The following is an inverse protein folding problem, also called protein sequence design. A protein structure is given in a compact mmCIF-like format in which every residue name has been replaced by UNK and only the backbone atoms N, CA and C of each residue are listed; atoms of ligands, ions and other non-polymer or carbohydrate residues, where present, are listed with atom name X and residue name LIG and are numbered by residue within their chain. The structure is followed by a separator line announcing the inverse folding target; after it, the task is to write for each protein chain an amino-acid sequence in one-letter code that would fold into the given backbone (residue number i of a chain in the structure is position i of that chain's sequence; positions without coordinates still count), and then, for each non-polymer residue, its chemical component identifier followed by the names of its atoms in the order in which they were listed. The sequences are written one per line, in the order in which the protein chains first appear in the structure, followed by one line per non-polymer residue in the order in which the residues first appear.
data_IF_721210031093
#
_entry.id   IF_721210031093
#
_cell.length_a   1.000
_cell.length_b   1.000
_cell.length_c   1.000
_cell.angle_alpha   90.00
_cell.angle_beta   90.00
_cell.angle_gamma   90.00
#
_symmetry.space_group_name_H-M   'P 1'
#
loop_
_entity.id
_entity.type
_entity.pdbx_description
1 polymer ?
#
# COMPACT_ATOMS: atom_id res chain seq x y z
N UNK A 1 -6.08 -19.46 -10.43
CA UNK A 1 -6.16 -20.54 -11.79
C UNK A 1 -7.59 -21.48 -11.23
N UNK A 2 -7.65 -22.47 -12.42
CA UNK A 2 -8.42 -23.68 -11.71
C UNK A 2 -7.68 -24.62 -11.72
N UNK A 3 -7.68 -26.01 -10.78
CA UNK A 3 -6.67 -26.77 -10.23
C UNK A 3 -6.92 -27.66 -11.93
N UNK A 4 -7.90 -28.07 -11.91
CA UNK A 4 -7.74 -28.77 -13.26
C UNK A 4 -6.58 -28.64 -14.81
N UNK A 5 -6.99 -27.03 -15.01
CA UNK A 5 -5.88 -26.43 -15.88
C UNK A 5 -4.80 -26.71 -15.23
N UNK A 6 -4.60 -26.04 -14.28
CA UNK A 6 -2.89 -25.97 -13.73
C UNK A 6 -2.26 -27.53 -13.84
N UNK A 7 -3.37 -28.76 -13.17
CA UNK A 7 -2.67 -29.96 -13.12
C UNK A 7 -2.30 -30.58 -14.81
N UNK A 8 -3.24 -30.08 -15.59
CA UNK A 8 -3.31 -30.29 -16.98
C UNK A 8 -1.50 -29.25 -18.04
N UNK A 9 -1.54 -28.34 -17.29
CA UNK A 9 -0.25 -27.41 -17.97
C UNK A 9 1.01 -28.34 -17.03
N UNK A 10 0.81 -28.43 -15.79
CA UNK A 10 1.97 -29.59 -15.30
C UNK A 10 2.47 -30.93 -16.15
N UNK A 11 1.39 -31.31 -16.60
CA UNK A 11 1.28 -33.00 -17.31
C UNK A 11 2.01 -32.74 -18.80
N UNK A 12 2.11 -31.00 -19.70
CA UNK A 12 2.43 -31.14 -20.37
C UNK A 12 3.98 -30.65 -20.34
N UNK A 13 4.06 -29.88 -19.67
CA UNK A 13 5.42 -29.62 -18.97
C UNK A 13 6.21 -30.92 -18.51
N UNK A 14 5.59 -31.67 -18.14
CA UNK A 14 6.67 -32.73 -17.16
C UNK A 14 6.53 -33.99 -18.77
N UNK A 15 5.94 -33.53 -19.73
CA UNK A 15 6.05 -34.52 -20.95
C UNK A 15 6.97 -33.98 -21.90
N UNK A 16 7.18 -32.83 -21.54
CA UNK A 16 8.35 -31.89 -22.53
C UNK A 16 8.03 -31.24 -23.44
N UNK A 17 6.76 -31.53 -23.74
CA UNK A 17 5.47 -30.93 -25.16
C UNK A 17 5.88 -29.32 -24.92
N UNK A 18 6.66 -29.03 -25.86
CA UNK A 18 7.24 -27.50 -26.01
C UNK A 18 6.24 -26.71 -27.24
N UNK A 19 6.01 -27.48 -28.03
CA UNK A 19 4.72 -27.18 -28.98
C UNK A 19 3.24 -26.52 -28.09
N UNK A 20 2.87 -28.08 -27.31
CA UNK A 20 1.70 -27.47 -26.76
C UNK A 20 1.69 -27.16 -26.01
N UNK A 21 2.63 -26.69 -25.04
CA UNK A 21 2.73 -26.09 -24.04
C UNK A 21 2.74 -24.28 -24.75
N UNK A 22 3.43 -24.18 -25.81
CA UNK A 22 3.55 -22.79 -26.57
C UNK A 22 1.98 -22.40 -27.01
N UNK A 23 1.09 -23.81 -27.95
CA UNK A 23 0.01 -23.16 -28.56
C UNK A 23 -0.97 -22.87 -27.12
N UNK A 24 -1.03 -23.38 -25.57
CA UNK A 24 -1.07 -23.10 -24.55
C UNK A 24 -1.52 -21.07 -24.58
N UNK A 25 0.16 -21.56 -24.02
CA UNK A 25 0.09 -19.72 -23.55
C UNK A 25 0.13 -19.08 -24.60
N UNK A 26 0.41 -19.11 -26.00
CA UNK A 26 -0.20 -18.05 -27.22
C UNK A 26 -1.89 -17.29 -27.23
N UNK A 27 -2.66 -18.38 -26.61
CA UNK A 27 -4.09 -17.95 -25.82
C UNK A 27 -4.19 -17.47 -24.73
N UNK A 28 -3.24 -17.20 -23.56
CA UNK A 28 -3.38 -16.48 -22.67
C UNK A 28 -3.15 -15.48 -22.63
N UNK A 29 -3.99 -14.56 -21.81
CA UNK A 29 -3.06 -13.51 -20.99
C UNK A 29 -1.98 -13.25 -20.55
N UNK A 30 -1.09 -12.40 -20.65
CA UNK A 30 0.45 -12.03 -19.61
C UNK A 30 -0.32 -12.19 -18.41
N UNK A 31 -1.12 -11.70 -17.66
CA UNK A 31 -1.69 -11.66 -16.48
C UNK A 31 -1.87 -13.48 -16.19
N UNK A 32 -2.38 -14.13 -16.77
CA UNK A 32 -3.30 -15.17 -16.36
C UNK A 32 -1.88 -16.34 -16.93
N UNK A 33 -1.07 -15.91 -17.41
CA UNK A 33 0.82 -16.38 -17.49
C UNK A 33 1.57 -16.10 -16.07
N UNK A 34 1.33 -14.84 -15.99
CA UNK A 34 1.99 -14.62 -14.49
C UNK A 34 1.06 -15.34 -13.13
N UNK A 35 0.23 -15.49 -13.10
CA UNK A 35 -0.83 -16.18 -12.12
C UNK A 35 -0.16 -18.01 -12.33
N UNK A 36 0.00 -18.52 -13.17
CA UNK A 36 0.50 -19.84 -13.86
C UNK A 36 2.35 -19.56 -13.13
N UNK A 37 2.87 -18.70 -13.16
CA UNK A 37 4.38 -19.11 -13.44
C UNK A 37 4.36 -18.70 -11.45
N UNK A 38 3.57 -18.03 -10.69
CA UNK A 38 3.43 -17.89 -9.25
C UNK A 38 2.99 -19.10 -8.37
N UNK A 39 2.10 -20.22 -9.14
CA UNK A 39 2.08 -21.44 -9.00
C UNK A 39 3.17 -22.48 -9.19
N UNK A 40 3.73 -22.48 -9.85
CA UNK A 40 5.35 -23.32 -10.48
C UNK A 40 6.17 -23.40 -9.68
N UNK A 41 7.07 -24.20 -9.64
CA UNK A 41 8.49 -23.91 -8.76
C UNK A 41 9.40 -23.49 -10.35
N UNK A 42 10.60 -22.60 -9.80
CA UNK A 42 11.31 -21.79 -11.01
C UNK A 42 12.02 -22.58 -11.87
N UNK A 43 12.22 -24.43 -11.96
CA UNK A 43 12.86 -24.79 -12.69
C UNK A 43 11.44 -25.00 -13.87
N UNK A 44 10.39 -25.03 -13.78
CA UNK A 44 8.78 -25.20 -14.70
C UNK A 44 9.08 -23.49 -15.11
N UNK A 45 8.64 -23.03 -14.33
CA UNK A 45 8.59 -21.28 -14.66
C UNK A 45 9.27 -20.83 -15.78
N UNK A 46 10.80 -21.57 -15.71
CA UNK A 46 12.00 -21.42 -16.76
C UNK A 46 11.61 -21.89 -17.82
N UNK A 47 10.79 -22.88 -18.25
CA UNK A 47 10.31 -23.57 -19.37
C UNK A 47 8.97 -22.72 -19.67
N UNK A 48 8.30 -22.41 -19.31
CA UNK A 48 7.23 -21.40 -19.61
C UNK A 48 8.11 -20.18 -20.40
N UNK A 49 8.63 -19.17 -19.62
CA UNK A 49 9.59 -18.16 -20.21
C UNK A 49 10.29 -18.11 -21.98
N UNK A 50 10.38 -19.85 -21.72
CA UNK A 50 11.38 -20.00 -23.12
C UNK A 50 10.55 -20.38 -24.06
N UNK A 51 8.78 -20.35 -23.79
CA UNK A 51 8.04 -20.23 -25.06
C UNK A 51 7.71 -19.30 -25.36
N UNK A 52 8.01 -18.17 -24.71
CA UNK A 52 6.89 -16.99 -24.60
C UNK A 52 7.98 -15.71 -25.32
N UNK A 53 7.66 -15.52 -26.89
CA UNK A 53 8.21 -14.03 -26.90
C UNK A 53 8.54 -13.01 -26.26
N UNK A 54 9.60 -12.32 -26.80
CA UNK A 54 10.40 -11.47 -25.44
C UNK A 54 9.03 -10.59 -24.80
N UNK A 55 8.28 -9.90 -25.93
CA UNK A 55 7.27 -8.56 -25.33
C UNK A 55 6.17 -9.16 -24.52
N UNK A 56 5.54 -10.43 -24.66
CA UNK A 56 4.54 -11.12 -24.06
C UNK A 56 5.64 -12.01 -22.35
N UNK A 57 6.89 -12.33 -22.65
CA UNK A 57 7.82 -12.42 -21.59
C UNK A 57 7.97 -11.08 -20.25
N UNK A 58 8.18 -9.85 -20.72
CA UNK A 58 8.32 -9.08 -20.18
C UNK A 58 6.74 -8.55 -19.69
N UNK A 59 6.02 -8.72 -20.50
CA UNK A 59 4.25 -8.42 -19.71
C UNK A 59 4.03 -9.42 -18.28
N UNK A 60 4.56 -10.63 -18.56
CA UNK A 60 4.27 -11.74 -17.82
C UNK A 60 5.38 -11.38 -16.16
N UNK A 61 6.20 -11.17 -16.59
CA UNK A 61 7.42 -10.71 -15.51
C UNK A 61 6.88 -9.62 -14.76
N UNK A 62 6.23 -8.30 -15.28
CA UNK A 62 5.89 -7.39 -14.44
C UNK A 62 5.04 -7.27 -13.40
N UNK A 63 3.79 -8.41 -14.37
CA UNK A 63 2.45 -8.39 -13.56
C UNK A 63 2.60 -10.11 -12.47
N UNK A 64 4.08 -10.53 -12.50
CA UNK A 64 4.47 -11.56 -11.52
C UNK A 64 4.55 -11.00 -10.01
N UNK A 65 4.46 -11.94 -9.24
CA UNK A 65 4.65 -11.70 -7.13
C UNK A 65 6.15 -11.68 -7.14
N UNK A 66 6.49 -10.39 -6.87
CA UNK A 66 7.71 -9.67 -6.48
C UNK A 66 9.06 -10.71 -6.17
N UNK A 67 8.39 -11.87 -5.26
CA UNK A 67 9.26 -13.11 -4.56
C UNK A 67 9.61 -13.74 -5.67
N UNK A 68 8.78 -14.14 -6.44
CA UNK A 68 8.44 -15.01 -7.32
C UNK A 68 9.49 -14.72 -8.63
N UNK A 69 9.03 -12.87 -8.64
CA UNK A 69 10.26 -12.23 -10.10
C UNK A 69 11.25 -12.42 -9.75
N UNK A 70 12.02 -11.86 -8.00
CA UNK A 70 13.48 -12.20 -7.83
C UNK A 70 14.04 -13.91 -7.69
N UNK A 71 13.56 -14.58 -7.22
CA UNK A 71 13.56 -15.86 -7.57
C UNK A 71 13.78 -16.28 -8.96
N UNK A 72 13.23 -16.18 -10.05
CA UNK A 72 13.38 -16.33 -11.15
C UNK A 72 14.49 -15.78 -11.73
N UNK A 73 14.94 -14.14 -11.61
CA UNK A 73 15.96 -13.26 -12.35
C UNK A 73 17.17 -13.65 -11.66
N UNK A 74 17.11 -13.88 -10.28
CA UNK A 74 18.45 -14.06 -9.68
C UNK A 74 19.21 -15.73 -10.38
N UNK A 75 18.59 -16.27 -10.82
CA UNK A 75 19.06 -17.55 -11.89
C UNK A 75 19.09 -17.36 -13.15
N UNK A 76 18.92 -16.09 -13.65
CA UNK A 76 18.79 -15.71 -15.07
C UNK A 76 20.54 -15.04 -15.20
N UNK A 77 21.17 -14.83 -16.21
CA UNK A 77 22.48 -14.26 -16.74
C UNK A 77 21.61 -13.15 -17.31
N UNK A 78 23.14 -11.84 -16.61
CA UNK A 78 22.38 -10.53 -17.30
C UNK A 78 22.15 -9.78 -18.24
N UNK A 79 22.72 -10.56 -19.33
CA UNK A 79 22.32 -10.36 -20.63
C UNK A 79 20.93 -10.80 -20.99
N UNK A 80 20.05 -12.01 -20.40
CA UNK A 80 19.01 -12.60 -20.70
C UNK A 80 18.01 -11.23 -20.15
N UNK A 81 18.33 -11.19 -19.32
CA UNK A 81 17.16 -10.19 -18.05
C UNK A 81 17.51 -8.42 -19.04
N UNK A 82 18.25 -8.06 -19.52
CA UNK A 82 18.23 -7.33 -20.44
C UNK A 82 17.73 -6.95 -21.39
N UNK A 83 17.90 -7.79 -22.69
CA UNK A 83 17.59 -8.01 -23.89
C UNK A 83 16.25 -9.07 -23.75
N UNK A 84 15.92 -9.67 -23.06
CA UNK A 84 14.59 -10.50 -23.06
C UNK A 84 13.34 -9.59 -22.38
N UNK A 85 13.78 -8.92 -21.17
CA UNK A 85 12.89 -8.32 -20.04
C UNK A 85 12.70 -6.92 -20.41
N UNK A 86 13.97 -6.62 -20.05
CA UNK A 86 14.31 -4.97 -20.02
C UNK A 86 13.89 -4.09 -21.06
N UNK A 87 14.62 -4.84 -22.34
CA UNK A 87 14.10 -4.30 -23.53
C UNK A 87 12.98 -4.18 -24.27
N UNK A 88 12.30 -4.57 -23.72
CA UNK A 88 10.81 -4.80 -24.10
C UNK A 88 9.68 -4.78 -23.13
N UNK A 89 10.01 -3.84 -21.87
CA UNK A 89 9.21 -2.77 -21.06
C UNK A 89 9.25 -1.62 -21.16
N UNK A 90 8.19 -0.99 -20.49
CA UNK A 90 8.28 0.37 -20.30
C UNK A 90 9.41 0.83 -18.55
N UNK A 91 9.76 2.20 -19.08
CA UNK A 91 10.75 2.55 -18.18
C UNK A 91 10.61 2.83 -16.41
N UNK A 92 10.05 2.56 -16.03
CA UNK A 92 9.13 3.03 -14.64
C UNK A 92 8.92 1.48 -14.16
N UNK A 93 8.21 0.18 -15.11
CA UNK A 93 8.64 -1.41 -14.68
C UNK A 93 9.95 -2.10 -14.57
N UNK A 94 10.76 -1.42 -15.73
CA UNK A 94 12.19 -1.53 -15.74
C UNK A 94 13.01 -0.78 -14.82
N UNK A 95 12.49 -0.08 -14.09
CA UNK A 95 13.53 0.67 -12.68
C UNK A 95 13.09 -0.61 -11.91
N UNK A 96 11.88 -0.73 -11.47
CA UNK A 96 11.67 -1.26 -10.68
C UNK A 96 12.23 -2.77 -10.52
N UNK A 97 11.69 -2.98 -11.21
CA UNK A 97 12.58 -4.64 -11.86
C UNK A 97 13.97 -4.45 -11.60
N UNK A 98 14.90 -3.79 -12.04
CA UNK A 98 16.25 -3.00 -11.93
C UNK A 98 16.93 -2.70 -10.02
N UNK A 99 15.90 -2.38 -9.43
CA UNK A 99 15.80 -2.15 -8.11
C UNK A 99 15.95 -3.26 -7.32
N UNK A 100 15.66 -4.30 -8.06
CA UNK A 100 15.14 -5.32 -7.07
C UNK A 100 15.90 -6.44 -7.51
N UNK A 101 17.07 -6.34 -7.65
CA UNK A 101 18.69 -6.90 -8.35
C UNK A 101 19.24 -6.36 -7.52
N UNK A 102 20.67 -7.53 -7.07
CA UNK A 102 21.68 -6.93 -6.30
C UNK A 102 22.59 -5.89 -6.93
N UNK A 103 22.79 -4.89 -6.08
CA UNK A 103 24.19 -3.68 -6.77
C UNK A 103 24.57 -4.36 -8.33
N UNK A 104 25.61 -5.10 -8.08
CA UNK A 104 26.79 -5.86 -9.50
C UNK A 104 26.07 -6.39 -10.49
N UNK A 105 24.61 -6.89 -10.00
CA UNK A 105 23.51 -7.08 -11.13
C UNK A 105 23.17 -5.90 -12.05
N UNK A 106 22.71 -5.30 -10.86
CA UNK A 106 22.07 -3.78 -11.80
C UNK A 106 23.38 -3.30 -13.12
N UNK A 107 24.05 -3.11 -12.10
CA UNK A 107 25.65 -2.79 -13.23
C UNK A 107 25.19 -3.79 -14.41
N UNK A 108 25.59 -5.04 -14.45
CA UNK A 108 25.67 -5.83 -15.38
C UNK A 108 24.35 -5.92 -16.41
N UNK A 109 23.07 -5.59 -15.74
CA UNK A 109 21.86 -5.70 -16.69
C UNK A 109 21.88 -4.26 -17.20
N UNK A 110 22.23 -3.20 -16.82
CA UNK A 110 22.13 -1.69 -17.57
C UNK A 110 23.04 -1.77 -18.28
N UNK A 111 24.71 -2.46 -18.27
CA UNK A 111 25.34 -2.58 -19.59
C UNK A 111 24.95 -3.18 -21.01
N UNK A 112 24.01 -4.25 -20.59
CA UNK A 112 23.61 -5.23 -21.67
C UNK A 112 22.29 -4.36 -22.12
N UNK A 113 21.69 -3.58 -22.06
CA UNK A 113 20.15 -3.08 -22.54
C UNK A 113 20.24 -2.52 -24.19
N UNK A 114 19.85 -3.16 -24.87
CA UNK A 114 20.39 -2.57 -26.12
C UNK A 114 19.74 -1.44 -27.05
N UNK A 115 19.01 -0.66 -26.40
CA UNK A 115 18.70 1.03 -26.10
C UNK A 115 19.45 1.51 -25.53
N UNK A 116 20.37 2.57 -25.88
CA UNK A 116 21.18 3.69 -25.14
C UNK A 116 20.00 4.49 -24.58
N UNK A 117 18.88 5.15 -25.57
CA UNK A 117 18.18 6.09 -24.99
C UNK A 117 17.40 5.64 -23.66
N UNK A 118 16.96 4.38 -23.77
CA UNK A 118 16.04 3.51 -22.60
C UNK A 118 16.79 3.29 -21.57
N UNK A 119 18.03 3.02 -22.15
CA UNK A 119 18.88 2.81 -20.54
C UNK A 119 19.17 4.36 -20.13
N UNK A 120 19.65 5.50 -21.02
CA UNK A 120 19.93 6.66 -20.56
C UNK A 120 18.79 6.67 -19.27
N UNK A 121 17.43 7.20 -19.81
CA UNK A 121 16.02 6.91 -19.33
C UNK A 121 15.87 6.50 -17.57
N UNK A 122 16.47 4.83 -17.84
CA UNK A 122 16.19 4.16 -17.20
C UNK A 122 17.20 4.77 -15.66
N UNK A 123 18.43 4.78 -16.26
CA UNK A 123 19.23 5.57 -15.25
C UNK A 123 19.22 6.47 -14.51
N UNK A 124 18.31 7.62 -15.56
CA UNK A 124 18.24 9.00 -14.45
C UNK A 124 16.59 9.04 -13.63
N UNK A 125 15.84 7.82 -14.25
CA UNK A 125 14.78 7.85 -13.05
C UNK A 125 14.83 7.20 -11.86
N UNK A 126 16.09 6.29 -12.39
CA UNK A 126 16.42 5.45 -10.97
C UNK A 126 17.29 6.43 -9.54
N UNK A 127 17.33 7.98 -10.00
CA UNK A 127 18.02 9.09 -9.34
C UNK A 127 16.90 9.28 -8.36
N UNK A 128 15.97 9.01 -8.68
CA UNK A 128 14.37 10.10 -7.65
C UNK A 128 14.09 8.81 -6.52
N UNK A 129 13.41 9.56 -6.14
CA UNK A 129 12.92 8.64 -4.66
C UNK A 129 11.87 7.71 -5.14
N UNK A 130 11.79 6.65 -4.88
CA UNK A 130 10.76 5.79 -4.84
C UNK A 130 9.52 6.38 -4.39
N UNK A 131 8.91 6.86 -3.08
CA UNK A 131 8.02 7.21 -2.43
C UNK A 131 7.75 8.47 -3.70
N UNK A 132 8.46 9.17 -4.46
CA UNK A 132 7.80 10.12 -5.76
C UNK A 132 7.24 10.13 -6.55
N UNK A 133 6.49 11.23 -7.48
CA UNK A 133 5.97 10.82 -8.83
C UNK A 133 7.46 10.78 -9.80
N UNK A 134 8.63 10.95 -9.37
CA UNK A 134 9.55 11.18 -10.18
C UNK A 134 9.87 9.51 -9.98
N UNK A 135 9.94 8.83 -8.75
CA UNK A 135 10.14 7.37 -9.15
C UNK A 135 9.08 6.67 -9.48
N UNK A 136 7.72 7.05 -9.40
CA UNK A 136 6.51 6.29 -10.31
C UNK A 136 6.16 6.76 -11.62
N UNK A 137 6.88 7.96 -11.74
CA UNK A 137 6.54 7.75 -13.71
C UNK A 137 7.76 7.20 -14.44
N UNK A 138 6.55 6.39 -15.81
CA UNK A 138 7.19 6.15 -16.68
C UNK A 138 7.73 7.38 -18.00
N UNK A 139 8.62 7.19 -18.78
CA UNK A 139 8.91 7.88 -20.20
C UNK A 139 8.22 7.81 -21.62
N UNK A 140 7.44 6.84 -21.36
CA UNK A 140 6.17 6.22 -22.61
C UNK A 140 5.29 7.18 -22.69
N UNK A 141 5.74 8.61 -23.45
CA UNK A 141 4.48 9.35 -23.81
C UNK A 141 4.59 10.14 -25.15
N UNK A 142 3.46 10.08 -25.81
CA UNK A 142 3.68 11.01 -27.12
C UNK A 142 3.92 12.78 -26.22
N UNK A 143 4.78 13.28 -27.25
CA UNK A 143 5.38 14.87 -26.92
C UNK A 143 5.22 15.35 -28.24
N UNK A 144 4.63 16.24 -28.56
CA UNK A 144 4.61 17.44 -29.63
C UNK A 144 4.71 18.98 -29.26
N UNK A 145 5.63 19.69 -30.26
CA UNK A 145 5.86 20.87 -29.87
C UNK A 145 4.20 22.06 -30.55
N UNK A 146 4.27 22.83 -29.27
CA UNK A 146 3.33 23.26 -29.89
C UNK A 146 2.88 24.34 -31.17
N UNK A 147 4.16 24.57 -31.99
CA UNK A 147 3.86 25.14 -32.92
C UNK A 147 3.80 24.51 -34.46
N UNK A 148 3.95 23.14 -34.28
CA UNK A 148 3.42 22.12 -35.37
C UNK A 148 2.30 22.45 -35.57
N UNK A 149 1.97 22.07 -37.02
CA UNK A 149 0.65 21.97 -37.57
C UNK A 149 0.14 20.68 -37.36
N UNK A 150 -1.57 20.33 -37.62
CA UNK A 150 -1.82 19.23 -37.10
C UNK A 150 -1.54 18.39 -38.46
N UNK A 151 -0.93 18.28 -39.65
CA UNK A 151 -0.57 17.11 -40.26
C UNK A 151 0.71 16.63 -39.56
N UNK A 152 1.57 17.86 -38.92
CA UNK A 152 3.41 17.54 -38.58
C UNK A 152 2.66 17.15 -37.55
N UNK A 153 1.94 17.18 -36.12
CA UNK A 153 1.93 16.34 -35.53
C UNK A 153 1.08 15.03 -35.71
N UNK A 154 0.27 14.81 -36.45
CA UNK A 154 0.12 13.56 -36.84
C UNK A 154 1.31 12.41 -37.21
N UNK A 155 2.26 13.50 -38.15
CA UNK A 155 3.38 12.14 -38.73
C UNK A 155 4.18 12.16 -37.19
N UNK A 156 4.58 12.84 -36.60
CA UNK A 156 5.43 12.91 -35.18
C UNK A 156 4.74 12.03 -34.07
N UNK A 157 3.30 11.55 -33.78
CA UNK A 157 2.36 11.06 -33.02
C UNK A 157 2.97 9.35 -34.01
N UNK A 158 2.70 9.40 -34.98
CA UNK A 158 3.00 7.95 -35.72
C UNK A 158 4.32 7.40 -35.50
N UNK A 159 4.92 8.35 -35.40
CA UNK A 159 6.18 7.81 -35.46
C UNK A 159 6.91 7.43 -33.63
N UNK A 160 6.05 8.19 -32.70
CA UNK A 160 6.48 8.02 -31.56
C UNK A 160 5.67 6.75 -30.61
N UNK A 161 4.01 6.66 -31.65
CA UNK A 161 3.00 5.41 -31.15
C UNK A 161 3.79 4.01 -31.82
N UNK A 162 4.88 4.18 -32.40
CA UNK A 162 5.18 2.57 -32.93
C UNK A 162 5.65 1.99 -32.00
N UNK A 163 6.70 2.44 -30.86
CA UNK A 163 6.87 2.22 -29.39
C UNK A 163 6.23 2.57 -27.99
N UNK A 164 4.81 2.37 -28.43
CA UNK A 164 4.17 2.71 -27.11
C UNK A 164 3.10 1.49 -27.34
N UNK A 165 2.51 0.95 -26.22
CA UNK A 165 1.14 0.46 -26.40
C UNK A 165 -0.28 0.90 -26.39
N UNK A 166 -0.46 2.16 -25.30
CA UNK A 166 -1.68 3.06 -24.76
C UNK A 166 -1.29 4.50 -25.59
N UNK A 167 -1.77 5.22 -25.97
CA UNK A 167 -1.87 6.44 -26.13
C UNK A 167 -2.94 7.33 -25.09
N UNK A 168 -2.65 7.37 -23.90
CA UNK A 168 -3.85 8.24 -22.91
C UNK A 168 -4.17 9.75 -23.77
N UNK A 169 -3.05 10.63 -23.42
CA UNK A 169 -2.69 12.17 -23.79
C UNK A 169 -1.50 12.23 -25.08
N UNK A 170 -1.55 13.49 -25.87
CA UNK A 170 -0.75 13.95 -26.25
C UNK A 170 -0.51 15.39 -25.45
N UNK A 171 0.97 15.36 -24.78
CA UNK A 171 1.40 16.22 -24.17
C UNK A 171 2.00 17.48 -25.26
N UNK A 172 1.51 18.52 -24.91
CA UNK A 172 2.23 19.67 -26.27
C UNK A 172 3.21 20.40 -24.67
N UNK A 173 4.70 20.66 -25.87
CA UNK A 173 5.42 21.33 -24.85
C UNK A 173 6.26 22.74 -25.52
N UNK A 174 6.93 23.57 -25.61
CA UNK A 174 7.33 24.71 -26.22
C UNK A 174 8.62 24.14 -26.43
N UNK A 175 9.56 25.26 -27.39
CA UNK A 175 10.94 24.92 -27.59
C UNK A 175 11.96 24.39 -26.38
N UNK A 176 11.52 25.02 -25.02
CA UNK A 176 12.36 24.66 -24.59
C UNK A 176 11.97 23.55 -23.50
N UNK A 177 11.46 22.72 -23.78
CA UNK A 177 10.55 21.55 -23.29
C UNK A 177 9.65 21.63 -22.52
N UNK A 178 8.70 23.02 -22.29
CA UNK A 178 8.16 23.05 -20.90
C UNK A 178 6.32 22.63 -21.59
N UNK A 179 5.81 22.42 -20.45
CA UNK A 179 4.65 21.47 -20.45
C UNK A 179 3.48 23.20 -20.87
N UNK A 180 3.07 23.32 -21.99
CA UNK A 180 2.59 24.21 -22.08
C UNK A 180 0.55 23.98 -22.17
N UNK A 181 0.49 22.27 -22.72
CA UNK A 181 -1.50 21.91 -22.87
C UNK A 181 -1.23 20.18 -23.17
N UNK A 182 -2.08 19.70 -22.93
CA UNK A 182 -2.49 18.54 -23.08
C UNK A 182 -3.35 18.49 -24.47
N UNK A 183 -3.41 17.39 -25.21
CA UNK A 183 -4.52 16.88 -26.52
C UNK A 183 -4.80 16.16 -26.59
N UNK A 184 -6.03 16.10 -26.67
CA UNK A 184 -6.71 14.66 -26.36
C UNK A 184 -6.35 14.17 -27.99
N UNK A 185 -6.67 12.53 -28.03
CA UNK A 185 -7.15 12.18 -29.66
C UNK A 185 -8.19 12.28 -29.93
N UNK A 186 -9.30 12.42 -29.19
CA UNK A 186 -10.71 12.87 -29.82
C UNK A 186 -10.42 14.28 -30.58
N UNK A 187 -9.72 15.55 -30.34
CA UNK A 187 -9.62 16.47 -30.72
C UNK A 187 -8.87 16.24 -32.38
N UNK A 188 -7.99 15.89 -32.42
CA UNK A 188 -7.44 15.21 -33.77
C UNK A 188 -8.31 14.78 -35.30
N UNK A 189 -9.36 14.69 -34.68
CA UNK A 189 -10.63 13.66 -35.10
C UNK A 189 -11.29 14.99 -35.46
N UNK A 190 -11.54 15.92 -34.22
CA UNK A 190 -12.47 16.75 -34.87
C UNK A 190 -12.12 18.25 -35.28
N UNK A 191 -10.88 18.50 -35.34
CA UNK A 191 -10.42 19.83 -35.93
C UNK A 191 -9.78 19.52 -36.83
N UNK A 192 -9.98 21.11 -37.71
CA UNK A 192 -9.24 21.30 -39.25
C UNK A 192 -8.00 20.56 -39.43
N UNK A 193 -7.68 20.28 -40.01
CA UNK A 193 -5.94 20.23 -40.25
C UNK A 193 -4.97 21.36 -40.99
N UNK A 194 -5.69 22.44 -41.03
CA UNK A 194 -5.01 23.62 -41.30
C UNK A 194 -4.95 24.31 -40.11
N UNK A 195 -5.16 23.64 -38.71
CA UNK A 195 -4.89 24.43 -37.23
C UNK A 195 -3.52 24.12 -36.92
N UNK A 196 -2.60 24.97 -36.01
CA UNK A 196 -1.54 24.54 -35.47
C UNK A 196 -2.06 24.27 -33.86
N UNK A 197 -0.93 23.41 -33.56
CA UNK A 197 -1.44 22.37 -31.97
C UNK A 197 -1.65 23.43 -30.95
N UNK A 198 -1.31 24.44 -30.47
CA UNK A 198 -1.22 25.68 -29.93
C UNK A 198 -2.86 26.59 -29.93
N UNK A 199 -3.94 26.00 -30.71
CA UNK A 199 -5.04 26.29 -31.14
C UNK A 199 -6.13 25.80 -30.70
N UNK A 200 -5.39 24.23 -30.31
CA UNK A 200 -6.62 23.58 -30.09
C UNK A 200 -6.08 22.35 -29.46
N UNK A 201 -4.85 22.49 -28.25
CA UNK A 201 -4.82 22.46 -27.29
C UNK A 201 -5.53 22.57 -26.11
N UNK A 202 -5.99 21.76 -24.86
CA UNK A 202 -6.12 22.53 -23.51
C UNK A 202 -4.68 22.67 -22.72
N UNK A 203 -5.07 24.28 -22.17
CA UNK A 203 -4.01 25.21 -22.11
C UNK A 203 -3.82 24.30 -20.17
N UNK A 204 -5.28 24.67 -19.28
CA UNK A 204 -5.38 24.21 -18.48
C UNK A 204 -5.24 22.63 -18.18
N UNK A 205 -3.66 22.33 -17.69
CA UNK A 205 -2.93 21.04 -17.91
C UNK A 205 -3.10 20.81 -16.03
N UNK A 206 -3.70 19.77 -15.87
CA UNK A 206 -3.72 19.13 -13.97
C UNK A 206 -2.28 18.35 -14.34
N UNK A 207 -0.96 18.85 -13.37
CA UNK A 207 0.09 18.49 -13.98
C UNK A 207 1.14 18.28 -12.09
N UNK A 208 1.74 16.86 -11.97
CA UNK A 208 2.67 17.26 -10.97
C UNK A 208 4.21 17.11 -11.11
N UNK A 209 5.01 17.54 -9.83
CA UNK A 209 6.46 18.02 -10.30
C UNK A 209 6.98 16.61 -9.44
N UNK A 210 8.36 16.12 -9.77
CA UNK A 210 9.06 15.19 -9.84
C UNK A 210 9.01 14.99 -8.38
N UNK A 211 9.05 16.12 -7.08
CA UNK A 211 9.05 15.48 -6.00
C UNK A 211 7.69 15.70 -5.17
N UNK A 212 6.80 15.59 -5.87
CA UNK A 212 5.76 15.21 -4.91
C UNK A 212 5.43 13.88 -4.71
N UNK A 213 5.22 13.60 -3.16
CA UNK A 213 4.58 12.41 -3.02
C UNK A 213 3.81 11.73 -3.69
N UNK A 214 3.79 10.02 -3.64
CA UNK A 214 2.67 9.69 -4.53
C UNK A 214 1.66 9.72 -3.97
N UNK A 215 1.32 10.10 -2.39
CA UNK A 215 -0.18 9.63 -1.72
C UNK A 215 -0.54 10.98 -2.43
N UNK A 216 0.12 11.85 -2.94
CA UNK A 216 -1.20 13.45 -2.98
C UNK A 216 -1.30 13.43 -4.86
N UNK A 217 -0.25 12.38 -5.78
CA UNK A 217 -0.60 12.16 -6.75
C UNK A 217 -2.05 11.07 -6.67
N UNK A 218 -1.82 10.33 -6.12
CA UNK A 218 -3.25 9.50 -6.08
C UNK A 218 -4.51 10.34 -5.42
N UNK A 219 -4.77 10.83 -4.72
CA UNK A 219 -5.63 11.85 -4.65
C UNK A 219 -5.62 13.16 -5.66
N UNK A 220 -4.88 13.38 -6.37
CA UNK A 220 -5.06 14.07 -7.65
C UNK A 220 -5.93 13.64 -8.60
N UNK A 221 -5.44 12.12 -9.25
CA UNK A 221 -5.94 11.23 -10.03
C UNK A 221 -7.30 11.03 -10.04
N UNK A 222 -7.76 10.59 -8.60
CA UNK A 222 -8.43 10.37 -8.16
C UNK A 222 -9.80 11.54 -7.96
N UNK A 223 -9.25 12.58 -7.63
CA UNK A 223 -10.18 14.38 -7.51
C UNK A 223 -10.75 14.52 -8.29
N UNK A 224 -9.54 14.29 -9.64
CA UNK A 224 -9.93 14.72 -11.51
C UNK A 224 -10.08 13.81 -12.25
N UNK A 225 -10.33 12.37 -12.00
CA UNK A 225 -10.86 11.75 -12.60
C UNK A 225 -9.66 11.25 -14.22
N UNK A 226 -8.46 11.71 -13.99
CA UNK A 226 -7.68 11.35 -14.74
C UNK A 226 -7.28 10.00 -15.08
N UNK A 227 -6.49 9.65 -16.32
CA UNK A 227 -6.22 8.62 -16.64
C UNK A 227 -4.57 8.78 -16.86
N UNK A 228 -3.86 9.77 -17.28
CA UNK A 228 -2.49 9.83 -16.37
C UNK A 228 -2.49 11.80 -16.46
N UNK A 229 -0.97 11.88 -15.43
CA UNK A 229 -0.81 12.89 -15.43
C UNK A 229 0.98 12.84 -15.90
N UNK A 230 0.52 14.41 -16.20
CA UNK A 230 2.09 14.39 -16.79
C UNK A 230 2.91 15.04 -15.16
N UNK A 231 4.23 14.49 -15.63
CA UNK A 231 5.27 14.82 -14.46
C UNK A 231 6.16 15.92 -14.74
N UNK A 232 6.44 17.01 -14.28
CA UNK A 232 7.45 18.03 -14.91
C UNK A 232 8.38 18.29 -13.56
N UNK A 233 9.65 18.80 -14.12
CA UNK A 233 10.52 19.34 -12.95
C UNK A 233 10.21 20.72 -12.37
N UNK A 234 11.30 20.88 -11.63
CA UNK A 234 11.13 22.05 -11.03
C UNK A 234 10.37 23.85 -12.18
N UNK A 235 11.29 23.54 -13.26
CA UNK A 235 11.41 25.13 -14.02
C UNK A 235 10.38 24.26 -14.95
N UNK A 236 9.33 22.98 -15.00
CA UNK A 236 7.85 22.81 -16.04
C UNK A 236 8.76 22.38 -17.00
N UNK A 237 9.67 21.51 -16.74
CA UNK A 237 9.95 20.56 -18.05
C UNK A 237 9.11 19.64 -18.05
N UNK A 238 8.78 19.14 -19.15
CA UNK A 238 8.19 17.76 -19.04
C UNK A 238 9.31 16.40 -18.78
N UNK A 239 9.13 15.87 -17.37
CA UNK A 239 10.16 14.81 -17.57
C UNK A 239 9.11 13.45 -17.98
N UNK A 240 8.09 13.08 -17.55
CA UNK A 240 7.19 11.98 -17.96
C UNK A 240 5.64 11.52 -17.19
N UNK A 241 5.07 10.47 -17.69
CA UNK A 241 3.86 10.59 -16.85
C UNK A 241 3.58 9.89 -15.89
N UNK A 242 2.55 9.75 -15.66
CA UNK A 242 2.26 8.58 -14.66
C UNK A 242 0.71 8.09 -15.10
N UNK A 243 0.39 6.37 -14.99
CA UNK A 243 -1.10 6.61 -15.64
C UNK A 243 -1.83 5.71 -14.32
N UNK A 244 -3.38 5.64 -14.68
CA UNK A 244 -3.70 5.26 -13.60
C UNK A 244 -4.00 3.76 -13.37
N UNK A 245 -3.15 2.98 -13.86
CA UNK A 245 -2.59 1.87 -13.78
C UNK A 245 -1.46 1.58 -12.94
N UNK A 246 -0.74 2.22 -12.83
CA UNK A 246 0.31 2.37 -12.08
C UNK A 246 0.06 2.81 -10.33
N UNK A 247 -0.97 4.00 -10.41
CA UNK A 247 -1.75 4.50 -9.37
C UNK A 247 -2.11 3.14 -8.64
N UNK A 248 -3.24 2.15 -9.67
CA UNK A 248 -3.95 1.35 -8.39
C UNK A 248 -3.09 0.42 -8.22
N UNK A 249 -1.82 -0.04 -8.79
CA UNK A 249 -0.61 -1.02 -8.19
C UNK A 249 -0.35 -0.65 -6.85
N UNK A 250 0.02 0.75 -6.86
CA UNK A 250 0.66 1.64 -5.59
C UNK A 250 -0.21 1.54 -4.62
N UNK A 251 -1.46 1.75 -4.92
CA UNK A 251 -2.94 1.64 -3.79
C UNK A 251 -3.26 0.95 -3.58
N UNK A 252 -3.15 -0.39 -3.64
CA UNK A 252 -3.09 -1.81 -3.59
C UNK A 252 -2.30 -2.10 -2.72
N UNK A 253 -0.85 -2.00 -3.25
CA UNK A 253 0.87 -2.32 -2.31
C UNK A 253 0.09 -1.50 -0.76
N UNK A 254 0.18 -0.40 -0.76
CA UNK A 254 -0.16 0.38 0.14
C UNK A 254 -1.39 0.26 1.23
N UNK A 255 -2.73 -0.52 0.46
CA UNK A 255 -3.72 -1.35 1.58
C UNK A 255 -3.21 -2.47 2.05
N UNK A 256 -2.39 -3.20 1.20
CA UNK A 256 -1.96 -4.64 1.74
C UNK A 256 -0.97 -4.22 2.78
N UNK A 257 0.31 -3.20 2.55
CA UNK A 257 1.12 -2.89 3.85
C UNK A 257 0.54 -2.38 5.27
N UNK A 258 -0.68 -1.39 4.95
CA UNK A 258 -1.42 -0.96 6.21
C UNK A 258 -2.10 -1.78 6.62
N UNK A 259 -3.21 -2.80 6.39
CA UNK A 259 -3.54 -3.54 6.56
C UNK A 259 -2.58 -5.49 7.44
N UNK A 260 -1.68 -5.02 6.84
CA UNK A 260 -0.26 -6.63 7.55
C UNK A 260 -0.32 -5.42 8.48
N UNK A 261 0.70 -4.01 8.81
CA UNK A 261 0.81 -3.52 9.90
C UNK A 261 -0.01 -3.25 10.81
N UNK A 262 -1.71 -3.12 10.34
CA UNK A 262 -2.82 -3.13 11.61
C UNK A 262 -2.68 -4.22 12.09
N UNK A 263 -2.52 -5.53 11.70
CA UNK A 263 -2.72 -7.18 11.85
C UNK A 263 -1.43 -7.23 12.98
N UNK A 264 -0.34 -6.78 12.66
CA UNK A 264 0.83 -6.88 13.85
C UNK A 264 1.86 -7.56 12.71
N UNK A 265 1.46 -7.56 11.89
CA UNK A 265 2.86 -8.10 10.74
C UNK A 265 3.98 -6.70 10.60
N UNK A 266 4.88 -7.27 10.31
CA UNK A 266 6.26 -6.43 10.17
C UNK A 266 7.00 -6.88 8.66
N UNK A 267 7.25 -5.94 7.91
CA UNK A 267 7.26 -5.64 6.37
C UNK A 267 6.25 -6.86 5.71
N UNK A 268 6.74 -6.62 4.33
CA UNK A 268 5.54 -7.18 3.73
C UNK A 268 5.90 -8.78 3.72
N UNK A 269 4.76 -9.53 3.81
CA UNK A 269 4.62 -10.72 4.13
C UNK A 269 3.68 -11.64 3.60
N UNK A 270 3.94 -12.60 2.11
CA UNK A 270 2.45 -13.58 1.77
C UNK A 270 3.10 -14.69 2.20
N UNK A 271 1.45 -15.19 2.26
CA UNK A 271 0.92 -16.67 2.69
C UNK A 271 2.58 -17.37 1.45
N UNK A 272 2.84 -17.57 0.57
CA UNK A 272 4.25 -18.54 -0.13
C UNK A 272 4.95 -18.01 0.56
N UNK A 273 5.54 -17.10 1.30
CA UNK A 273 6.83 -17.01 1.95
C UNK A 273 7.26 -18.01 2.80
N UNK A 274 8.80 -18.11 3.37
CA UNK A 274 9.47 -19.26 3.71
C UNK A 274 8.80 -18.86 5.39
N UNK A 275 8.60 -20.31 6.01
CA UNK A 275 8.11 -20.38 7.28
C UNK A 275 9.31 -19.45 8.06
N UNK A 276 10.10 -19.52 7.61
CA UNK A 276 10.94 -18.35 9.01
C UNK A 276 11.21 -17.03 8.32
N UNK A 277 10.51 -16.48 7.07
CA UNK A 277 10.20 -15.05 7.25
C UNK A 277 9.19 -14.85 7.85
N UNK A 278 7.89 -15.47 7.38
CA UNK A 278 6.61 -15.44 8.42
C UNK A 278 6.91 -15.60 10.20
N UNK A 279 7.81 -15.95 10.28
CA UNK A 279 7.99 -16.23 11.90
C UNK A 279 8.55 -14.87 12.43
N UNK A 280 9.33 -14.51 11.90
CA UNK A 280 10.14 -13.04 11.42
C UNK A 280 9.63 -12.25 11.64
N UNK A 281 8.10 -12.20 10.80
CA UNK A 281 7.68 -10.92 10.69
C UNK A 281 6.60 -10.80 11.86
N UNK A 282 6.19 -11.78 12.71
CA UNK A 282 5.13 -11.32 13.70
C UNK A 282 6.41 -11.75 14.94
N UNK A 283 7.46 -12.10 15.05
CA UNK A 283 8.33 -11.79 16.35
C UNK A 283 8.19 -10.54 16.98
N UNK A 284 8.63 -8.96 16.43
CA UNK A 284 8.62 -8.17 17.08
C UNK A 284 7.01 -7.83 18.04
N UNK A 285 6.33 -7.84 17.43
CA UNK A 285 4.90 -7.92 18.02
C UNK A 285 4.23 -8.74 19.17
N UNK A 286 4.93 -10.21 19.12
CA UNK A 286 4.32 -11.04 19.67
C UNK A 286 5.18 -10.62 21.08
N UNK A 287 6.86 -10.44 20.86
CA UNK A 287 7.70 -9.80 22.21
C UNK A 287 6.86 -8.48 23.00
N UNK A 288 6.34 -8.00 22.15
CA UNK A 288 5.89 -6.41 22.77
C UNK A 288 4.49 -6.80 23.55
N UNK A 289 3.98 -7.53 22.82
CA UNK A 289 2.70 -8.73 23.64
C UNK A 289 3.31 -9.24 24.87
N UNK A 290 4.43 -9.88 24.95
CA UNK A 290 5.08 -10.60 26.62
C UNK A 290 5.41 -9.45 27.42
N UNK A 291 5.66 -8.26 26.78
CA UNK A 291 6.80 -7.26 28.06
C UNK A 291 5.27 -6.80 28.60
N UNK A 292 4.41 -6.52 27.67
CA UNK A 292 2.90 -6.12 28.08
C UNK A 292 2.18 -6.56 29.31
N UNK A 293 2.04 -8.16 28.94
CA UNK A 293 1.88 -9.21 30.02
C UNK A 293 2.33 -9.30 31.29
N UNK A 294 4.08 -8.81 30.83
CA UNK A 294 4.85 -9.16 32.27
C UNK A 294 4.76 -7.91 32.84
N UNK A 295 4.47 -6.51 32.52
CA UNK A 295 3.89 -5.17 32.88
C UNK A 295 2.55 -5.64 34.02
N UNK A 296 1.73 -5.92 32.96
CA UNK A 296 -0.06 -6.13 33.41
C UNK A 296 0.53 -7.21 34.88
N UNK A 297 1.34 -8.69 34.55
CA UNK A 297 1.45 -9.61 36.20
C UNK A 297 2.04 -9.01 36.94
N UNK A 298 2.96 -7.62 36.85
CA UNK A 298 3.74 -6.75 37.92
C UNK A 298 2.83 -5.51 38.71
N UNK A 299 1.63 -5.43 37.82
CA UNK A 299 0.37 -4.46 37.65
C UNK A 299 -0.57 -4.87 39.21
N UNK A 300 -1.26 -6.46 38.63
CA UNK A 300 -1.65 -7.50 39.38
C UNK A 300 -1.20 -7.41 40.96
N UNK A 301 0.18 -7.86 40.68
CA UNK A 301 1.03 -8.28 41.79
C UNK A 301 0.76 -6.99 43.03
N UNK A 302 1.41 -5.87 42.69
CA UNK A 302 1.63 -4.29 43.03
C UNK A 302 0.23 -4.47 43.97
N UNK A 303 -1.39 -5.24 43.18
CA UNK A 303 -2.65 -4.40 44.28
C UNK A 303 -3.05 -5.59 44.79
N UNK A 304 -1.90 -6.75 45.45
CA UNK A 304 -2.73 -8.21 45.70
C UNK A 304 -3.77 -7.99 46.90
N UNK A 305 -3.17 -7.42 47.68
CA UNK A 305 -4.19 -7.15 48.67
C UNK A 305 -5.00 -6.38 48.52
N UNK A 306 -5.83 -5.71 47.56
CA UNK A 306 -7.14 -5.62 47.58
C UNK A 306 -7.98 -6.48 46.69
N UNK A 307 -7.11 -7.05 46.06
CA UNK A 307 -7.81 -8.33 45.95
C UNK A 307 -8.36 -9.50 46.82
N UNK A 308 -7.56 -9.41 47.65
CA UNK A 308 -7.44 -10.19 49.15
C UNK A 308 -8.44 -9.98 49.85
N UNK A 309 -9.22 -8.50 49.71
CA UNK A 309 -10.11 -8.02 50.28
C UNK A 309 -11.78 -8.35 49.78
N UNK A 310 -11.73 -8.69 48.11
CA UNK A 310 -12.51 -9.42 47.79
C UNK A 310 -12.28 -9.88 46.36
N UNK A 311 -12.19 -11.44 46.43
CA UNK A 311 -11.70 -12.04 45.30
C UNK A 311 -12.33 -12.43 44.40
N UNK A 312 -14.05 -11.85 43.96
CA UNK A 312 -14.98 -11.30 43.15
C UNK A 312 -14.18 -10.45 41.84
N UNK A 313 -13.80 -9.28 42.28
CA UNK A 313 -13.17 -8.61 41.56
C UNK A 313 -12.63 -9.18 40.35
N UNK A 314 -11.59 -10.49 40.79
CA UNK A 314 -10.30 -10.79 39.98
C UNK A 314 -11.17 -11.33 38.65
N UNK A 315 -12.41 -12.40 38.77
CA UNK A 315 -13.18 -12.15 37.57
C UNK A 315 -13.32 -11.47 36.52
N UNK A 316 -13.51 -10.07 36.93
CA UNK A 316 -13.56 -9.00 36.11
C UNK A 316 -12.40 -8.52 35.22
N UNK A 317 -11.13 -9.25 35.75
CA UNK A 317 -9.83 -9.12 34.86
C UNK A 317 -9.91 -9.12 33.44
N UNK A 318 -10.56 -10.33 32.97
CA UNK A 318 -10.64 -10.47 31.21
C UNK A 318 -11.60 -9.38 30.48
N UNK A 319 -12.96 -8.76 31.65
CA UNK A 319 -13.66 -8.36 31.17
C UNK A 319 -13.30 -6.65 30.45
N UNK A 320 -12.47 -6.37 31.44
CA UNK A 320 -11.76 -5.23 31.74
C UNK A 320 -10.73 -5.04 30.57
N UNK A 321 -9.59 -5.78 30.68
CA UNK A 321 -8.96 -6.06 29.75
C UNK A 321 -9.01 -6.29 28.45
N UNK A 322 -9.55 -6.75 27.63
CA UNK A 322 -10.59 -7.08 26.54
C UNK A 322 -11.70 -6.00 26.35
N UNK A 323 -11.95 -5.49 26.86
CA UNK A 323 -12.96 -4.26 26.35
C UNK A 323 -11.89 -2.86 26.10
N UNK A 324 -11.05 -2.86 26.89
CA UNK A 324 -9.93 -1.83 27.12
C UNK A 324 -9.31 -1.82 25.70
N UNK A 325 -8.50 -3.21 25.30
CA UNK A 325 -8.20 -3.28 23.83
C UNK A 325 -8.59 -2.63 23.01
N UNK A 326 -10.07 -3.73 22.72
CA UNK A 326 -11.18 -3.51 21.92
C UNK A 326 -11.47 -1.75 21.97
N UNK A 327 -12.11 -1.07 23.01
CA UNK A 327 -12.17 0.07 22.44
C UNK A 327 -10.99 1.22 22.05
N UNK A 328 -10.07 1.00 22.52
CA UNK A 328 -9.02 1.68 21.79
C UNK A 328 -8.10 1.28 20.09
N UNK A 329 -8.43 0.02 20.02
CA UNK A 329 -8.29 -0.35 18.43
C UNK A 329 -9.14 0.43 17.61
N UNK A 330 -10.72 0.36 18.45
CA UNK A 330 -11.60 1.02 17.29
C UNK A 330 -11.78 2.35 16.85
N UNK A 331 -10.66 2.98 18.22
CA UNK A 331 -10.99 4.25 17.90
C UNK A 331 -9.95 4.96 16.72
N UNK A 332 -8.69 3.97 17.25
CA UNK A 332 -7.38 4.52 16.21
C UNK A 332 -7.89 3.68 14.88
N UNK A 333 -8.33 3.33 14.73
CA UNK A 333 -8.69 2.31 13.13
C UNK A 333 -9.12 3.25 13.01
N UNK A 334 -10.77 4.30 12.97
CA UNK A 334 -10.99 5.36 12.41
C UNK A 334 -9.78 6.51 12.05
N UNK A 335 -9.15 7.02 12.69
CA UNK A 335 -8.17 7.82 12.76
C UNK A 335 -7.38 7.60 11.79
N UNK A 336 -7.14 6.59 11.90
CA UNK A 336 -5.82 5.59 11.04
C UNK A 336 -6.34 5.98 9.43
N UNK A 337 -7.70 5.41 9.22
CA UNK A 337 -8.17 4.84 8.01
C UNK A 337 -8.53 7.45 7.59
N UNK A 338 -8.84 7.73 8.56
CA UNK A 338 -8.89 9.53 8.22
C UNK A 338 -7.94 9.85 7.78
N UNK A 339 -6.59 9.43 8.65
CA UNK A 339 -5.97 10.21 7.95
C UNK A 339 -5.05 9.73 5.99
N UNK A 340 -5.22 8.59 6.43
CA UNK A 340 -4.97 7.51 5.01
C UNK A 340 -5.77 8.52 3.67
N UNK A 341 -6.79 8.78 4.43
CA UNK A 341 -8.30 9.54 3.43
C UNK A 341 -7.69 10.69 3.38
N UNK A 342 -6.91 11.28 3.36
CA UNK A 342 -6.86 12.87 3.10
C UNK A 342 -8.52 13.89 4.16
N UNK A 343 -8.95 13.38 4.86
CA UNK A 343 -10.35 13.53 5.33
C UNK A 343 -10.09 13.97 6.91
N UNK A 344 -8.90 13.55 7.67
CA UNK A 344 -8.68 14.41 8.69
C UNK A 344 -7.28 15.19 8.84
N UNK A 345 -7.33 16.39 8.08
CA UNK A 345 -6.25 17.42 8.11
C UNK A 345 -6.40 17.99 9.77
N UNK A 346 -5.10 19.06 10.15
CA UNK A 346 -4.67 19.41 10.96
C UNK A 346 -5.94 20.68 11.35
N UNK A 347 -6.68 21.09 10.62
CA UNK A 347 -8.19 22.08 11.27
C UNK A 347 -8.61 21.32 11.53
N UNK A 348 -9.01 20.09 11.11
CA UNK A 348 -10.49 18.77 11.56
C UNK A 348 -9.80 18.06 13.05
N UNK A 349 -8.93 17.94 13.44
CA UNK A 349 -8.59 17.15 14.90
C UNK A 349 -9.10 17.23 16.08
N UNK A 350 -9.42 18.73 16.07
CA UNK A 350 -10.22 18.92 17.09
C UNK A 350 -11.78 18.56 17.36
N UNK A 351 -12.07 18.61 16.21
CA UNK A 351 -13.20 18.70 15.96
C UNK A 351 -13.99 16.98 15.72
N UNK A 352 -12.99 16.13 15.39
CA UNK A 352 -12.67 14.32 15.86
C UNK A 352 -12.53 14.14 16.88
N UNK A 353 -11.63 14.47 16.99
CA UNK A 353 -11.63 14.51 19.28
C UNK A 353 -12.84 14.35 20.07
N UNK A 354 -13.18 15.63 19.81
CA UNK A 354 -14.99 16.39 20.10
C UNK A 354 -15.90 14.86 20.03
N UNK A 355 -15.77 14.21 18.67
CA UNK A 355 -16.94 13.85 18.36
C UNK A 355 -16.27 12.60 18.99
N UNK A 356 -15.30 12.01 18.81
CA UNK A 356 -15.28 10.81 19.42
C UNK A 356 -14.95 10.61 21.38
N UNK A 357 -14.93 11.68 21.92
CA UNK A 357 -15.03 11.79 23.23
C UNK A 357 -17.10 11.45 22.88
N UNK A 358 -17.42 12.36 22.36
CA UNK A 358 -18.87 12.30 22.56
C UNK A 358 -19.50 10.54 22.18
N UNK A 359 -18.86 9.99 21.42
CA UNK A 359 -19.12 8.29 20.53
C UNK A 359 -18.33 7.75 22.50
N UNK A 360 -17.26 8.22 22.77
CA UNK A 360 -17.15 7.29 24.17
C UNK A 360 -17.89 7.62 25.24
N UNK A 361 -18.44 8.27 25.51
CA UNK A 361 -19.26 8.73 26.39
C UNK A 361 -20.98 8.24 26.23
N UNK A 362 -21.40 7.75 25.18
CA UNK A 362 -22.35 7.31 25.18
C UNK A 362 -21.86 5.42 25.14
N UNK A 363 -20.59 5.25 24.65
CA UNK A 363 -20.47 3.57 24.56
C UNK A 363 -20.39 3.18 26.33
N UNK A 364 -19.75 4.21 26.89
CA UNK A 364 -19.30 4.22 28.37
C UNK A 364 -20.37 4.28 29.14
N UNK A 365 -21.46 4.91 28.90
CA UNK A 365 -22.82 4.59 29.77
C UNK A 365 -23.55 3.63 29.32
N UNK A 366 -23.84 3.32 28.44
CA UNK A 366 -24.12 1.89 27.57
C UNK A 366 -24.00 0.70 28.29
N UNK A 367 -22.70 0.52 27.89
CA UNK A 367 -21.49 -0.29 28.58
C UNK A 367 -21.31 -0.39 29.97
N UNK A 368 -21.34 0.28 30.80
CA UNK A 368 -21.40 0.54 32.33
C UNK A 368 -22.62 -0.09 32.63
N UNK A 369 -24.08 0.53 32.42
CA UNK A 369 -25.36 -0.04 32.74
C UNK A 369 -25.53 -1.29 32.38
N UNK A 370 -24.93 -1.72 31.37
CA UNK A 370 -25.18 -2.90 30.85
C UNK A 370 -24.64 -4.04 32.21
N UNK A 371 -23.05 -3.62 32.66
CA UNK A 371 -22.38 -4.17 33.74
C UNK A 371 -22.98 -4.33 35.43
N UNK A 372 -23.40 -2.65 35.30
CA UNK A 372 -23.84 -2.98 36.66
C UNK A 372 -25.71 -3.79 36.47
N UNK A 373 -25.96 -3.76 36.08
CA UNK A 373 -27.61 -4.51 35.89
C UNK A 373 -27.22 -6.18 36.02
N UNK A 374 -25.84 -5.96 35.27
CA UNK A 374 -25.33 -7.76 35.62
C UNK A 374 -24.91 -8.19 36.82
N UNK A 375 -24.01 -7.16 37.94
CA UNK A 375 -24.05 -7.49 38.94
C UNK A 375 -24.79 -6.68 40.05
N UNK A 376 -25.76 -6.44 39.59
CA UNK A 376 -26.92 -5.82 41.08
C UNK A 376 -27.65 -7.56 40.70
N UNK A 377 -28.00 -8.07 39.55
CA UNK A 377 -28.79 -9.66 39.47
C UNK A 377 -27.43 -10.57 40.17
N UNK A 378 -26.15 -10.46 39.89
CA UNK A 378 -25.22 -11.57 40.27
C UNK A 378 -24.40 -11.75 42.16
N UNK A 379 -24.53 -10.26 42.00
CA UNK A 379 -23.73 -9.97 43.60
C UNK A 379 -24.89 -9.16 44.34
N UNK A 380 -26.07 -8.52 44.15
CA UNK A 380 -26.82 -7.79 44.78
C UNK A 380 -26.26 -6.11 45.09
N UNK A 381 -26.98 -5.66 45.56
CA UNK A 381 -26.79 -4.01 45.67
C UNK A 381 -25.48 -3.31 46.93
N UNK A 382 -25.48 -4.79 47.66
CA UNK A 382 -24.23 -4.48 48.85
C UNK A 382 -22.61 -4.61 49.09
N UNK A 383 -22.93 -5.10 47.57
CA UNK A 383 -21.30 -5.80 46.98
C UNK A 383 -20.48 -5.23 46.66
N UNK A 384 -19.38 -4.62 46.72
CA UNK A 384 -18.58 -3.55 46.59
C UNK A 384 -18.59 -3.68 44.68
N UNK A 385 -18.23 -4.81 44.42
CA UNK A 385 -18.33 -5.44 42.61
C UNK A 385 -19.22 -4.53 41.95
N UNK A 386 -20.50 -4.30 42.65
CA UNK A 386 -21.52 -4.30 41.59
C UNK A 386 -21.80 -2.55 41.38
N UNK A 387 -20.36 -1.68 42.27
CA UNK A 387 -20.09 -0.54 41.40
C UNK A 387 -18.52 0.17 41.29
N UNK A 388 -17.79 -0.92 41.78
CA UNK A 388 -16.04 -0.83 41.25
C UNK A 388 -15.99 -1.53 39.66
N UNK A 389 -16.99 -2.33 39.36
CA UNK A 389 -16.49 -2.69 37.79
C UNK A 389 -17.56 -2.09 37.03
N UNK A 390 -18.41 -1.53 36.89
CA UNK A 390 -19.04 -0.29 36.44
C UNK A 390 -18.25 1.18 36.17
N UNK A 391 -17.89 1.65 37.49
CA UNK A 391 -17.11 2.65 37.25
C UNK A 391 -15.78 2.76 37.02
N UNK A 392 -15.09 1.27 37.21
CA UNK A 392 -13.97 1.12 36.39
C UNK A 392 -14.43 0.86 34.40
N UNK A 393 -15.33 0.82 34.37
CA UNK A 393 -15.82 0.24 32.88
C UNK A 393 -15.88 1.40 32.10
N UNK A 394 -16.60 2.61 32.84
CA UNK A 394 -17.05 3.66 32.60
C UNK A 394 -15.84 4.73 31.94
N UNK A 395 -14.96 4.22 33.20
CA UNK A 395 -13.27 5.24 33.13
C UNK A 395 -12.70 4.74 32.03
N UNK A 396 -12.41 3.41 31.49
CA UNK A 396 -11.56 2.75 31.07
C UNK A 396 -11.92 2.71 29.28
N UNK A 397 -13.35 3.07 29.21
CA UNK A 397 -14.50 3.71 27.96
C UNK A 397 -13.72 4.99 27.68
N UNK A 398 -14.09 5.54 28.58
CA UNK A 398 -13.35 7.30 27.96
C UNK A 398 -11.59 7.23 27.96
N UNK A 399 -11.26 6.49 28.51
CA UNK A 399 -9.61 6.92 28.62
C UNK A 399 -9.10 6.29 27.40
N UNK A 400 -9.47 4.65 27.62
CA UNK A 400 -9.39 4.14 26.03
C UNK A 400 -9.25 4.62 24.65
N UNK A 401 -10.72 5.09 24.61
CA UNK A 401 -11.34 6.13 23.45
C UNK A 401 -10.15 7.08 23.09
N UNK A 402 -9.71 7.65 24.44
CA UNK A 402 -9.17 9.11 23.91
C UNK A 402 -7.53 8.57 23.76
N UNK A 403 -6.92 7.92 24.44
CA UNK A 403 -6.07 6.99 24.21
C UNK A 403 -5.61 6.54 22.50
N UNK A 404 -6.94 5.90 21.93
CA UNK A 404 -6.93 5.17 21.05
C UNK A 404 -7.12 6.33 19.56
N UNK A 405 -7.43 7.29 20.29
CA UNK A 405 -7.53 8.55 19.22
C UNK A 405 -6.45 9.64 19.13
N UNK A 406 -5.79 9.86 20.21
CA UNK A 406 -4.56 10.77 20.23
C UNK A 406 -3.35 10.28 20.00
N UNK A 407 -3.05 8.72 20.03
CA UNK A 407 -1.80 7.78 19.54
C UNK A 407 -1.29 7.95 18.02
N UNK A 408 -2.14 7.64 17.14
CA UNK A 408 -2.50 7.61 15.31
C UNK A 408 -1.99 9.12 15.16
N UNK A 409 -2.92 10.04 15.90
CA UNK A 409 -2.25 11.63 15.36
C UNK A 409 -0.92 11.96 16.05
N UNK A 410 -0.24 11.91 17.33
CA UNK A 410 0.81 11.59 18.00
C UNK A 410 2.08 11.37 16.97
N UNK A 411 1.91 9.72 16.23
CA UNK A 411 2.93 9.19 15.53
C UNK A 411 2.71 9.90 14.48
N UNK A 412 1.46 10.20 13.32
CA UNK A 412 1.72 11.26 12.19
C UNK A 412 2.47 12.29 12.59
N UNK A 413 2.25 13.10 13.53
CA UNK A 413 3.38 14.07 14.20
C UNK A 413 4.28 14.00 14.68
N UNK A 414 5.21 12.71 14.62
CA UNK A 414 6.38 12.27 14.92
C UNK A 414 7.01 12.00 13.61
N UNK A 415 6.57 11.58 12.44
CA UNK A 415 6.90 11.05 11.55
C UNK A 415 7.18 9.47 11.41
N UNK A 416 5.93 8.76 11.93
CA UNK A 416 6.17 7.60 12.55
C UNK A 416 4.78 7.13 11.84
N UNK A 417 4.72 5.89 10.91
CA UNK A 417 3.12 5.43 10.69
C UNK A 417 2.52 5.36 11.37
N UNK A 418 1.11 5.65 11.34
CA UNK A 418 0.07 6.06 12.05
C UNK A 418 -0.65 4.54 12.13
N UNK A 419 -0.35 3.45 11.12
CA UNK A 419 -0.87 2.50 11.13
C UNK A 419 -0.37 1.76 11.98
N UNK A 420 1.25 1.73 12.80
CA UNK A 420 1.49 0.58 13.71
C UNK A 420 0.79 0.71 14.80
N UNK A 421 0.09 2.46 15.05
CA UNK A 421 -1.07 2.90 16.33
C UNK A 421 -2.75 1.93 16.28
N UNK A 422 -2.33 1.19 15.48
CA UNK A 422 -3.94 0.39 14.98
C UNK A 422 -3.70 -0.89 16.16
N UNK A 423 -3.21 -1.80 15.59
CA UNK A 423 -2.85 -3.50 16.29
C UNK A 423 -3.03 -3.74 17.48
N UNK A 424 -1.84 -4.35 17.40
CA UNK A 424 -1.26 -5.03 18.85
C UNK A 424 -0.58 -3.59 19.78
N UNK A 425 -0.57 -2.83 19.52
CA UNK A 425 0.20 -1.66 20.03
C UNK A 425 -1.04 -1.02 21.16
N UNK A 426 -1.79 -0.30 20.31
CA UNK A 426 -2.98 0.48 20.88
C UNK A 426 -3.77 -0.64 21.95
N UNK A 427 -4.04 -1.95 21.69
CA UNK A 427 -4.56 -3.16 22.29
C UNK A 427 -3.69 -3.01 23.93
N UNK A 428 -2.41 -3.31 23.51
CA UNK A 428 -1.38 -3.90 24.72
C UNK A 428 -1.55 -2.35 26.08
N UNK A 429 -1.10 -1.66 25.29
CA UNK A 429 -1.66 -0.07 26.19
C UNK A 429 -2.64 -0.14 26.62
N UNK A 430 -3.61 -0.17 25.92
CA UNK A 430 -5.30 -0.03 26.42
C UNK A 430 -5.31 -1.00 27.57
N UNK A 431 -5.11 -2.16 27.41
CA UNK A 431 -4.99 -3.55 28.31
C UNK A 431 -4.31 -3.13 29.54
N UNK A 432 -2.91 -2.24 29.72
CA UNK A 432 -2.28 -1.73 30.83
C UNK A 432 -2.82 -0.41 31.37
N UNK A 433 -3.86 0.26 30.54
CA UNK A 433 -4.05 1.60 31.15
C UNK A 433 -5.51 1.15 31.86
N UNK A 434 -6.52 0.09 31.21
CA UNK A 434 -7.33 -0.23 31.61
C UNK A 434 -7.06 -1.11 33.06
N UNK A 435 -6.47 -2.01 33.49
CA UNK A 435 -5.79 -2.57 34.41
C UNK A 435 -5.35 -1.54 35.51
N UNK A 436 -5.11 -0.73 35.07
CA UNK A 436 -4.35 0.80 36.21
C UNK A 436 -5.46 1.60 36.56
N UNK A 437 -6.36 1.44 35.61
CA UNK A 437 -7.76 2.54 36.15
C UNK A 437 -8.95 1.72 37.11
N UNK A 438 -8.66 0.29 36.66
CA UNK A 438 -9.39 -0.53 37.51
C UNK A 438 -9.06 -1.17 38.70
N UNK A 439 -7.26 -0.71 39.00
CA UNK A 439 -6.89 -1.31 39.82
C UNK A 439 -7.20 0.42 41.27
N UNK A 440 -6.88 1.56 40.50
CA UNK A 440 -7.44 2.51 41.15
C UNK A 440 -8.74 2.87 41.55
N UNK A 441 -9.64 2.64 40.91
CA UNK A 441 -10.93 2.51 40.78
C UNK A 441 -11.56 1.66 42.32
N UNK A 442 -11.03 0.09 42.28
CA UNK A 442 -11.24 -0.64 43.40
C UNK A 442 -10.48 0.22 44.50
N UNK A 443 -9.49 0.41 44.63
CA UNK A 443 -8.61 1.38 45.72
C UNK A 443 -9.27 2.13 46.25
N UNK A 444 -10.09 3.03 45.83
CA UNK A 444 -10.98 4.25 46.13
C UNK A 444 -12.66 3.66 46.60
N UNK A 445 -13.12 2.80 46.47
CA UNK A 445 -13.98 2.09 46.76
C UNK A 445 -14.18 1.21 47.50
N UNK A 446 -12.94 0.25 48.24
CA UNK A 446 -12.65 -0.74 49.36
C UNK A 446 -11.56 0.27 50.30
#
# INVERSE_FOLDING_TARGET
MEKEFLDNILEVIENKDAAQLKAILDEMHPADIAELCDELDVEDARLVYRQLDNETAADVLVEMDEDNRKRLLDELPSEVIATKFIDNMDTDDAVDIIQDLDEDKQEEVLAHIGDIEQASDIVDLMQYDEDTAGGLMGTEMVVVNENMSMPECLQEMRKQAEDLDDIYNVYVVDDDGRLKGVFPLKKMITNPSVSKVKYVMDEDVISTKVDTPIDDVVQLIEKYNLVSVPVVDSIGRLQGQITVDDVIDELREQQEHDYQMASGLTGDVETADSVFRQMWSRIPWLLIGILGGILNSKLLEHFETAFAAATSLLFFIPLIGGTGGNVGTQSSALVVQGLANGSLNTSNIIKQVFKESAVALLNAIVLSLLVFGYNVWAFGWSDPVTYAVPGSMFALVLIGTLWGTLLPLLFEKIHIDPAIATGPFVQITNELLGMGIYMLVITLIL
#
